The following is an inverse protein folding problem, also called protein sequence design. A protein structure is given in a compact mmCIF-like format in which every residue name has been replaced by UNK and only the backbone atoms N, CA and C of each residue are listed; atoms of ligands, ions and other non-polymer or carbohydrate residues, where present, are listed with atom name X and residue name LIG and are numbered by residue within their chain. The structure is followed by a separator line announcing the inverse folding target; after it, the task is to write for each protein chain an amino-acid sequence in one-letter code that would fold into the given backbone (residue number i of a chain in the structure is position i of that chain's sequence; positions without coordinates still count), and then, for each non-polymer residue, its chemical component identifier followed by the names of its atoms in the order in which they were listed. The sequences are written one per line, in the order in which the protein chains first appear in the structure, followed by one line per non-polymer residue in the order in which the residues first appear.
data_IF_306249630114
#
_entry.id   IF_306249630114
#
_cell.length_a   1.000
_cell.length_b   1.000
_cell.length_c   1.000
_cell.angle_alpha   90.00
_cell.angle_beta   90.00
_cell.angle_gamma   90.00
#
_symmetry.space_group_name_H-M   'P 1'
#
loop_
_entity.id
_entity.type
_entity.pdbx_description
1 polymer ?
#
# COMPACT_ATOMS: atom_id res chain seq x y z
N UNK A 1 32.71 1.17 -65.30
CA UNK A 1 32.32 0.49 -64.15
C UNK A 1 31.98 1.14 -62.49
N UNK A 2 30.82 0.92 -62.73
CA UNK A 2 30.00 1.92 -61.91
C UNK A 2 29.55 1.00 -60.67
N UNK A 3 30.09 1.71 -59.48
CA UNK A 3 30.34 0.72 -58.32
C UNK A 3 28.98 0.84 -57.79
N UNK A 4 28.23 -0.24 -57.55
CA UNK A 4 26.52 -0.44 -56.81
C UNK A 4 27.36 -0.03 -54.76
N UNK A 5 26.38 0.85 -55.08
CA UNK A 5 26.14 1.17 -53.38
C UNK A 5 25.31 0.04 -52.37
N UNK A 6 25.60 -0.10 -51.80
CA UNK A 6 24.13 -1.05 -50.93
C UNK A 6 23.48 -0.60 -50.38
N UNK A 7 21.98 -0.57 -50.64
CA UNK A 7 21.37 -0.38 -49.70
C UNK A 7 20.99 -0.86 -48.13
N UNK A 8 21.07 0.08 -47.17
CA UNK A 8 20.69 -0.24 -46.19
C UNK A 8 19.63 -0.44 -45.64
N UNK A 9 19.27 -1.59 -45.84
CA UNK A 9 17.58 -1.99 -44.80
C UNK A 9 17.72 -1.09 -43.72
N UNK A 10 16.81 -0.26 -43.51
CA UNK A 10 16.57 -0.14 -42.06
C UNK A 10 15.27 -1.04 -41.36
N UNK A 11 15.90 -1.87 -41.03
CA UNK A 11 15.07 -3.10 -39.85
C UNK A 11 14.06 -1.98 -39.03
N UNK A 12 12.79 -1.65 -39.04
CA UNK A 12 11.65 -0.72 -38.45
C UNK A 12 11.58 -2.32 -37.01
N UNK A 13 12.45 -2.12 -35.54
CA UNK A 13 11.72 -2.41 -35.04
C UNK A 13 10.72 -2.16 -34.78
N UNK A 14 9.53 -2.71 -34.76
CA UNK A 14 8.33 -2.36 -34.27
C UNK A 14 8.49 -2.31 -32.97
N UNK A 15 8.41 -1.41 -31.99
CA UNK A 15 8.29 -1.78 -30.60
C UNK A 15 6.52 -1.93 -30.26
N UNK A 16 6.43 -2.66 -29.84
CA UNK A 16 6.09 -3.26 -29.21
C UNK A 16 5.38 -3.03 -27.51
N UNK A 17 4.55 -2.54 -27.66
CA UNK A 17 3.77 -1.88 -26.15
C UNK A 17 3.12 -3.07 -25.29
N UNK A 18 4.49 -3.40 -24.67
CA UNK A 18 3.53 -4.38 -23.79
C UNK A 18 2.58 -3.93 -23.00
N UNK A 19 1.42 -4.16 -22.69
CA UNK A 19 0.62 -3.72 -21.92
C UNK A 19 0.91 -4.85 -20.62
N UNK A 20 0.72 -3.72 -19.54
CA UNK A 20 1.76 -4.20 -18.04
C UNK A 20 0.17 -5.51 -17.58
N UNK A 21 0.67 -6.71 -16.93
CA UNK A 21 -0.23 -7.25 -16.83
C UNK A 21 -0.73 -7.20 -15.50
N UNK A 22 -1.62 -6.59 -14.58
CA UNK A 22 -2.28 -5.87 -13.26
C UNK A 22 -2.87 -6.51 -12.73
N UNK A 23 -3.52 -7.70 -13.58
CA UNK A 23 -4.91 -8.60 -12.62
C UNK A 23 -4.34 -8.82 -11.53
N UNK A 24 -2.66 -9.54 -11.54
CA UNK A 24 -2.48 -10.00 -9.82
C UNK A 24 -2.55 -9.09 -8.65
N UNK A 25 -2.69 -7.53 -9.11
CA UNK A 25 -2.96 -6.38 -8.28
C UNK A 25 -4.29 -6.37 -8.24
N UNK A 26 -5.50 -6.16 -8.77
CA UNK A 26 -6.67 -6.48 -8.99
C UNK A 26 -7.23 -6.60 -10.00
N UNK A 27 -8.40 -7.90 -10.14
CA UNK A 27 -8.80 -8.23 -10.70
C UNK A 27 -9.88 -7.84 -12.02
N UNK A 28 -10.74 -6.68 -11.24
CA UNK A 28 -11.84 -6.41 -11.86
C UNK A 28 -12.04 -4.90 -11.12
N UNK A 29 -10.95 -3.85 -11.70
CA UNK A 29 -10.94 -2.81 -11.13
C UNK A 29 -11.93 -1.93 -10.54
N UNK A 30 -12.98 -1.64 -11.76
CA UNK A 30 -14.27 -1.09 -11.63
C UNK A 30 -15.01 -1.70 -10.73
N UNK A 31 -15.43 -3.03 -10.97
CA UNK A 31 -16.37 -3.93 -9.85
C UNK A 31 -15.70 -3.90 -8.62
N UNK A 32 -14.77 -3.92 -8.29
CA UNK A 32 -14.49 -4.42 -6.87
C UNK A 32 -13.86 -3.48 -6.31
N UNK A 33 -13.80 -2.27 -7.15
CA UNK A 33 -13.23 -1.18 -5.98
C UNK A 33 -14.03 -1.01 -4.74
N UNK A 34 -14.96 -0.69 -5.11
CA UNK A 34 -15.98 -0.68 -3.38
C UNK A 34 -15.50 -1.80 -2.62
N UNK A 35 -15.59 -2.99 -3.25
CA UNK A 35 -15.08 -4.21 -2.38
C UNK A 35 -14.16 -4.30 -1.65
N UNK A 36 -12.84 -3.59 -1.92
CA UNK A 36 -11.75 -3.74 -1.39
C UNK A 36 -11.65 -2.29 -1.04
N UNK A 37 -12.46 -0.92 -0.99
CA UNK A 37 -12.72 -0.59 0.11
C UNK A 37 -13.30 -0.34 1.27
N UNK A 38 -14.55 -1.27 1.43
CA UNK A 38 -15.36 -1.63 1.97
C UNK A 38 -14.51 -2.55 3.05
N UNK A 39 -13.40 -3.59 2.58
CA UNK A 39 -12.74 -4.38 3.07
C UNK A 39 -11.77 -3.88 4.12
N UNK A 40 -10.79 -2.11 3.88
CA UNK A 40 -10.33 -1.68 4.58
C UNK A 40 -10.65 -0.82 5.59
N UNK A 41 -12.18 -0.63 5.34
CA UNK A 41 -12.72 0.68 6.02
C UNK A 41 -13.50 -0.62 7.16
N UNK A 42 -13.32 -1.41 7.32
CA UNK A 42 -14.39 -2.63 8.28
C UNK A 42 -12.70 -2.66 9.12
N UNK A 43 -11.47 -2.84 8.88
CA UNK A 43 -10.51 -2.91 8.88
C UNK A 43 -10.02 -1.72 10.10
N UNK A 44 -10.18 -0.65 9.50
CA UNK A 44 -10.10 0.66 9.87
C UNK A 44 -10.79 0.52 10.91
N UNK A 45 -12.51 0.13 11.35
CA UNK A 45 -13.18 0.29 12.10
C UNK A 45 -12.73 -0.49 13.32
N UNK A 46 -11.91 -1.69 12.61
CA UNK A 46 -11.50 -2.15 14.08
C UNK A 46 -10.09 -1.84 15.16
N UNK A 47 -9.31 -1.15 14.21
CA UNK A 47 -8.88 -0.28 14.81
C UNK A 47 -9.05 0.70 15.54
N UNK A 48 -9.98 1.20 15.30
CA UNK A 48 -10.61 2.22 15.66
C UNK A 48 -11.26 2.06 17.26
N UNK A 49 -11.89 1.10 17.22
CA UNK A 49 -13.01 0.43 18.49
C UNK A 49 -11.75 0.10 19.28
N UNK A 50 -10.22 0.14 18.81
CA UNK A 50 -9.39 -0.42 19.89
C UNK A 50 -8.99 0.99 20.81
N UNK A 51 -9.51 2.42 20.18
CA UNK A 51 -8.74 3.23 20.50
C UNK A 51 -8.82 3.39 22.06
N UNK A 52 -9.97 3.24 22.94
CA UNK A 52 -9.99 3.48 24.63
C UNK A 52 -8.93 2.71 25.09
N UNK A 53 -8.37 1.30 24.39
CA UNK A 53 -7.66 0.29 25.16
C UNK A 53 -6.03 0.55 25.15
N UNK A 54 -5.35 1.89 24.16
CA UNK A 54 -4.64 1.93 24.11
C UNK A 54 -4.04 2.68 25.25
N UNK A 55 -3.09 1.85 26.07
CA UNK A 55 -2.36 2.54 27.17
C UNK A 55 -1.04 1.21 26.99
N UNK A 56 -0.26 2.40 27.59
CA UNK A 56 1.76 1.76 27.55
C UNK A 56 1.23 0.53 28.33
N UNK A 57 0.47 0.19 29.21
CA UNK A 57 0.36 -1.24 30.25
C UNK A 57 -0.50 -2.09 29.42
N UNK A 58 -1.04 -1.96 28.15
CA UNK A 58 -2.16 -3.35 27.50
C UNK A 58 -1.64 -4.39 27.11
N UNK A 59 -2.23 -5.40 27.21
CA UNK A 59 -1.58 -6.78 26.98
C UNK A 59 -0.48 -6.61 25.42
N UNK A 60 0.42 -7.18 25.59
CA UNK A 60 1.50 -7.56 24.35
C UNK A 60 0.79 -8.25 23.30
N UNK A 61 -0.55 -8.98 23.27
CA UNK A 61 -1.07 -9.70 22.68
C UNK A 61 -2.14 -9.15 21.92
N UNK A 62 -2.33 -8.25 22.85
CA UNK A 62 -3.54 -7.31 22.13
C UNK A 62 -2.85 -5.99 20.97
N UNK A 63 -1.47 -5.58 21.52
CA UNK A 63 -1.68 -4.88 20.59
C UNK A 63 -0.58 -5.86 19.19
N UNK A 64 0.25 -7.08 19.46
CA UNK A 64 0.60 -7.74 18.35
C UNK A 64 -0.95 -7.82 17.17
N UNK A 65 -1.83 -8.49 17.87
CA UNK A 65 -3.60 -8.24 17.32
C UNK A 65 -3.64 -7.04 15.98
N UNK A 66 -3.90 -5.85 17.02
CA UNK A 66 -3.86 -4.38 16.18
C UNK A 66 -2.66 -4.25 15.46
N UNK A 67 -1.90 -4.60 15.71
CA UNK A 67 -0.22 -4.46 14.72
C UNK A 67 -0.36 -5.08 13.52
N UNK A 68 -1.03 -6.24 13.59
CA UNK A 68 -1.59 -7.58 11.79
C UNK A 68 -2.64 -6.80 11.22
N UNK A 69 -3.09 -6.19 11.78
CA UNK A 69 -4.32 -5.53 11.40
C UNK A 69 -4.12 -4.18 10.81
N UNK A 70 -3.14 -3.57 11.46
CA UNK A 70 -2.74 -2.52 10.73
C UNK A 70 -1.90 -2.97 9.50
N UNK A 71 -0.98 -3.76 9.57
CA UNK A 71 -0.26 -4.43 8.70
C UNK A 71 -0.83 -4.96 7.31
N UNK A 72 -2.06 -5.41 7.62
CA UNK A 72 -2.72 -5.96 6.64
C UNK A 72 -3.59 -4.54 5.90
N UNK A 73 -4.00 -3.38 6.54
CA UNK A 73 -4.58 -2.02 6.15
C UNK A 73 -3.70 -1.56 5.03
N UNK A 74 -1.90 -1.38 5.29
CA UNK A 74 -1.17 -0.78 5.00
C UNK A 74 -0.67 -1.91 3.29
N UNK A 75 -0.50 -3.05 3.78
CA UNK A 75 -0.80 -4.00 2.38
C UNK A 75 -1.79 -3.73 1.58
N UNK A 76 -2.94 -3.84 2.19
CA UNK A 76 -4.41 -3.64 1.67
C UNK A 76 -3.70 -2.13 0.59
N UNK A 77 -3.83 -1.12 1.54
CA UNK A 77 -3.85 0.45 0.67
C UNK A 77 -2.65 0.48 -0.38
N UNK A 78 -1.47 0.15 0.23
CA UNK A 78 -0.48 -0.16 -1.21
C UNK A 78 -0.61 -1.06 -2.19
N UNK A 79 -1.30 -2.51 -1.90
CA UNK A 79 -1.50 -3.08 -3.57
C UNK A 79 -2.74 -1.97 -4.20
N UNK A 80 -3.40 -1.53 -3.61
CA UNK A 80 -4.75 -0.35 -4.08
C UNK A 80 -4.06 0.32 -5.18
N UNK A 81 -3.34 0.98 -3.82
CA UNK A 81 -2.20 2.61 -4.80
C UNK A 81 -1.46 2.21 -5.86
N UNK A 82 -0.76 1.20 -5.91
CA UNK A 82 0.16 0.70 -7.00
C UNK A 82 -0.47 0.44 -8.20
N UNK A 83 -1.65 -0.41 -7.42
CA UNK A 83 -2.76 -0.38 -9.60
C UNK A 83 -3.03 0.67 -10.07
N UNK A 84 -3.75 1.82 -9.16
CA UNK A 84 -4.39 2.92 -9.59
C UNK A 84 -3.10 3.85 -10.47
N UNK A 85 -1.61 3.99 -9.68
CA UNK A 85 -1.13 4.88 -10.62
C UNK A 85 -0.54 3.85 -11.63
N UNK A 86 0.09 2.25 -11.39
CA UNK A 86 0.11 1.93 -12.94
C UNK A 86 -0.60 1.45 -13.62
N UNK A 87 -1.77 1.26 -13.24
CA UNK A 87 -3.04 1.78 -14.50
C UNK A 87 -3.10 3.43 -15.41
N UNK A 88 -3.22 4.57 -14.65
CA UNK A 88 -3.24 5.76 -14.89
C UNK A 88 -1.85 6.47 -15.61
N UNK A 89 -0.74 5.44 -15.32
CA UNK A 89 0.66 5.55 -15.69
C UNK A 89 1.11 4.73 -17.23
N UNK A 90 0.00 3.81 -17.50
CA UNK A 90 0.18 2.87 -19.06
C UNK A 90 0.02 4.02 -19.77
N UNK A 91 -1.34 4.30 -19.57
CA UNK A 91 -2.12 5.35 -20.47
C UNK A 91 -2.95 7.08 -19.66
N UNK A 92 -1.73 8.06 -19.75
CA UNK A 92 -2.55 9.18 -19.31
C UNK A 92 -3.50 10.16 -19.47
N UNK A 93 -3.96 9.61 -20.58
CA UNK A 93 -4.97 9.61 -21.72
C UNK A 93 -6.39 9.07 -20.87
N UNK A 94 -6.04 8.08 -20.84
CA UNK A 94 -7.06 7.26 -20.14
C UNK A 94 -8.00 7.87 -18.86
N UNK A 95 -9.22 8.42 -18.89
CA UNK A 95 -10.19 9.02 -18.22
C UNK A 95 -10.68 8.36 -17.08
N UNK A 96 -10.92 7.11 -17.11
CA UNK A 96 -11.65 6.08 -16.73
C UNK A 96 -10.11 5.52 -15.51
N UNK A 97 -9.06 5.55 -16.35
CA UNK A 97 -7.65 5.49 -14.99
C UNK A 97 -7.40 6.48 -14.09
N UNK A 98 -7.55 7.96 -14.96
CA UNK A 98 -7.43 9.02 -14.16
C UNK A 98 -8.43 9.27 -13.20
N UNK A 99 -9.68 8.97 -13.29
CA UNK A 99 -10.89 8.74 -12.13
C UNK A 99 -10.60 8.06 -11.06
N UNK A 100 -10.44 7.04 -11.77
CA UNK A 100 -10.03 5.61 -10.34
C UNK A 100 -9.08 5.96 -9.46
N UNK A 101 -7.77 6.17 -10.13
CA UNK A 101 -6.81 7.12 -9.06
C UNK A 101 -6.93 8.07 -8.23
N UNK A 102 -7.59 8.79 -8.66
CA UNK A 102 -8.10 9.93 -7.95
C UNK A 102 -9.35 9.91 -6.72
N UNK A 103 -9.65 8.46 -6.55
CA UNK A 103 -11.20 7.95 -5.74
C UNK A 103 -9.85 7.39 -4.96
N UNK A 104 -9.08 6.65 -5.32
CA UNK A 104 -8.28 5.78 -4.43
C UNK A 104 -7.32 6.72 -3.90
N UNK A 105 -6.47 7.53 -4.40
CA UNK A 105 -6.26 8.39 -3.66
C UNK A 105 -6.37 9.28 -2.21
N UNK A 106 -7.67 9.97 -3.04
CA UNK A 106 -8.68 10.11 -1.38
C UNK A 106 -9.28 9.41 -0.14
N UNK A 107 -9.58 8.45 -0.61
CA UNK A 107 -10.00 7.34 -0.03
C UNK A 107 -8.86 6.80 0.99
N UNK A 108 -7.68 6.50 0.13
CA UNK A 108 -6.89 6.27 1.11
C UNK A 108 -6.08 7.55 2.41
N UNK A 109 -6.25 8.92 1.78
CA UNK A 109 -5.97 9.86 2.41
C UNK A 109 -6.95 9.44 3.57
N UNK A 110 -8.14 9.17 3.31
CA UNK A 110 -9.09 9.34 4.42
C UNK A 110 -8.51 8.24 5.37
N UNK A 111 -8.22 7.20 4.85
CA UNK A 111 -7.58 5.88 5.78
C UNK A 111 -7.00 6.34 6.46
N UNK A 112 -5.36 6.76 6.07
CA UNK A 112 -4.68 7.30 6.80
C UNK A 112 -4.82 8.58 7.91
N UNK A 113 -5.53 9.59 7.99
CA UNK A 113 -5.96 10.42 8.62
C UNK A 113 -7.05 9.62 9.72
N UNK A 114 -7.79 8.97 9.73
CA UNK A 114 -8.37 7.68 10.61
C UNK A 114 -7.15 7.21 11.44
N UNK A 115 -5.80 6.69 11.41
CA UNK A 115 -5.47 5.84 11.47
C UNK A 115 -4.44 6.54 12.65
N UNK A 116 -4.12 7.67 12.27
CA UNK A 116 -2.96 8.70 13.27
C UNK A 116 -2.92 8.95 14.08
N UNK A 117 -3.90 8.62 14.91
CA UNK A 117 -3.84 8.33 16.27
C UNK A 117 -3.46 7.36 17.28
N UNK A 118 -3.20 6.19 16.23
CA UNK A 118 -1.92 5.35 16.34
C UNK A 118 -0.45 5.49 16.17
N UNK A 119 -0.07 6.06 15.96
CA UNK A 119 0.87 7.07 15.16
C UNK A 119 1.21 7.74 16.34
N UNK A 120 0.18 8.75 16.70
CA UNK A 120 0.53 9.76 18.04
C UNK A 120 0.33 8.93 19.24
N UNK A 121 0.18 8.00 19.56
CA UNK A 121 -0.02 7.30 20.55
C UNK A 121 1.16 6.37 20.78
N UNK A 122 1.62 5.76 19.42
CA UNK A 122 3.21 5.16 19.50
C UNK A 122 3.98 6.69 20.04
N UNK A 123 4.03 7.31 19.77
CA UNK A 123 5.24 8.05 19.82
C UNK A 123 4.79 8.74 21.00
N UNK A 124 4.02 8.60 21.58
CA UNK A 124 4.08 9.23 23.36
C UNK A 124 4.51 7.28 24.00
N UNK A 125 5.00 6.64 23.58
CA UNK A 125 4.82 5.36 24.56
C UNK A 125 6.38 5.47 24.84
N UNK A 126 6.58 5.21 26.41
CA UNK A 126 7.77 5.18 26.60
C UNK A 126 8.96 3.90 25.98
N UNK A 127 9.88 4.15 26.31
CA UNK A 127 11.04 3.01 25.79
C UNK A 127 10.91 1.98 26.10
N UNK A 128 10.41 2.16 27.71
CA UNK A 128 10.60 0.22 28.46
C UNK A 128 9.42 -0.41 28.05
N UNK A 129 8.06 0.33 27.61
CA UNK A 129 6.84 -0.23 27.24
C UNK A 129 6.75 -0.75 26.02
N UNK A 130 7.72 0.32 25.38
CA UNK A 130 7.77 0.05 23.78
C UNK A 130 8.58 -1.24 23.62
N UNK A 131 9.42 -1.50 24.43
CA UNK A 131 10.35 -2.60 24.15
C UNK A 131 9.34 -4.17 24.60
N UNK A 132 8.80 -3.92 26.03
CA UNK A 132 7.81 -5.10 26.65
C UNK A 132 6.29 -5.22 25.12
N UNK A 133 6.07 -4.51 24.71
CA UNK A 133 5.47 -4.34 23.23
C UNK A 133 5.71 -5.76 22.14
N UNK A 134 6.81 -4.37 21.94
CA UNK A 134 7.65 -5.87 21.23
C UNK A 134 7.78 -7.22 21.25
N UNK A 135 8.57 -7.13 22.26
CA UNK A 135 9.41 -8.48 22.87
C UNK A 135 8.53 -9.74 22.18
N UNK A 136 7.56 -9.86 22.24
CA UNK A 136 6.95 -11.12 22.25
C UNK A 136 6.36 -10.76 20.86
N UNK A 137 6.86 -10.00 19.52
CA UNK A 137 6.74 -9.90 18.66
C UNK A 137 7.81 -10.40 17.47
N UNK A 138 8.41 -11.01 17.93
CA UNK A 138 10.05 -11.66 17.84
C UNK A 138 10.22 -13.25 16.94
N UNK A 139 8.72 -13.72 16.50
CA UNK A 139 8.63 -15.13 15.69
C UNK A 139 7.47 -14.43 14.32
N UNK A 140 7.54 -12.97 14.06
CA UNK A 140 6.93 -12.59 12.77
C UNK A 140 8.20 -12.19 12.02
N UNK A 141 8.81 -12.61 10.87
CA UNK A 141 9.44 -12.90 10.13
C UNK A 141 10.29 -11.20 9.86
N UNK A 142 11.28 -10.87 10.85
CA UNK A 142 12.30 -10.22 9.57
C UNK A 142 11.86 -8.29 9.08
N UNK A 143 11.32 -7.62 10.75
CA UNK A 143 11.45 -6.49 10.80
C UNK A 143 11.58 -5.80 11.29
N UNK A 144 13.24 -5.67 10.99
CA UNK A 144 13.99 -4.35 12.01
C UNK A 144 13.73 -3.45 11.71
N UNK A 145 12.50 -2.84 12.71
CA UNK A 145 12.60 -1.30 12.22
C UNK A 145 13.86 -0.79 13.23
N UNK A 146 14.71 -0.44 12.39
CA UNK A 146 15.86 0.34 12.86
C UNK A 146 15.44 2.56 13.31
N UNK A 147 15.02 2.07 14.19
CA UNK A 147 15.38 3.12 14.88
C UNK A 147 16.04 3.99 15.22
N UNK A 148 16.16 4.82 14.28
CA UNK A 148 17.75 6.57 14.18
C UNK A 148 16.76 7.07 14.96
N UNK A 149 16.87 7.41 16.22
CA UNK A 149 16.74 8.28 17.39
C UNK A 149 18.00 9.38 17.26
N UNK A 150 17.57 10.54 16.91
CA UNK A 150 18.80 11.59 16.88
C UNK A 150 19.63 11.44 18.48
#
# INVERSE_FOLDING_TARGET
MAAKHPVRHKTSTSFVSNQWDLTHLVKNPLKDLEQHLAALDAQVMQVESARPRLQATMASTDFHSLLKITESIAEGSARLGAFAYLWFSENTKNTQARSFKSQVEERLTGITNRLLFLDLWWQGVDHKNAARLMADAGDADGFEVQLDCP
#
